data_IF_215989207490
#
_entry.id   IF_215989207490
#
_cell.length_a   1.000
_cell.length_b   1.000
_cell.length_c   1.000
_cell.angle_alpha   90.00
_cell.angle_beta   90.00
_cell.angle_gamma   90.00
#
_symmetry.space_group_name_H-M   'P 1'
#
loop_
_entity.id
_entity.type
_entity.pdbx_description
1 polymer ?
#
# COMPACT_ATOMS: atom_id res chain seq x y z
N UNK A 1 -3.87 -10.03 -29.95
CA UNK A 1 -4.04 -8.87 -29.91
C UNK A 1 -3.75 -8.59 -28.32
N UNK A 2 -2.59 -7.80 -28.09
CA UNK A 2 -2.71 -7.56 -26.72
C UNK A 2 -2.73 -6.03 -26.41
N UNK A 3 -3.85 -5.40 -25.76
CA UNK A 3 -3.70 -4.65 -25.73
C UNK A 3 -3.11 -4.19 -24.37
N UNK A 4 -2.23 -2.56 -24.14
CA UNK A 4 -1.63 -2.21 -23.19
C UNK A 4 -2.25 -1.08 -22.46
N UNK A 5 -2.83 -1.22 -21.53
CA UNK A 5 -3.77 -0.13 -20.35
C UNK A 5 -2.42 0.07 -19.72
N UNK A 6 -2.15 1.27 -19.42
CA UNK A 6 -0.60 1.96 -18.73
C UNK A 6 -1.40 1.67 -17.42
N UNK A 7 -1.45 0.52 -16.97
CA UNK A 7 -1.80 0.33 -15.28
C UNK A 7 -2.26 -0.99 -14.64
N UNK A 8 -1.39 -2.23 -15.02
CA UNK A 8 -1.22 -3.37 -14.64
C UNK A 8 -2.42 -4.10 -15.12
N UNK A 9 -3.00 -4.39 -16.12
CA UNK A 9 -3.40 -6.09 -16.49
C UNK A 9 -3.57 -6.26 -17.76
N UNK A 10 -2.18 -6.80 -18.54
CA UNK A 10 -2.41 -7.87 -19.50
C UNK A 10 -3.45 -9.06 -19.60
N UNK A 11 -4.33 -8.56 -20.26
CA UNK A 11 -5.33 -9.43 -20.45
C UNK A 11 -4.89 -10.81 -21.98
N UNK A 12 -4.55 -11.68 -21.64
CA UNK A 12 -4.50 -12.64 -22.90
C UNK A 12 -5.60 -14.04 -22.98
N UNK A 13 -6.05 -14.05 -24.26
CA UNK A 13 -7.16 -14.98 -25.04
C UNK A 13 -6.61 -16.09 -24.56
N UNK A 14 -7.03 -17.06 -24.11
CA UNK A 14 -6.92 -18.48 -24.22
C UNK A 14 -8.06 -19.48 -24.73
N UNK A 15 -8.16 -19.54 -26.12
CA UNK A 15 -9.72 -20.77 -26.76
C UNK A 15 -10.17 -19.27 -27.24
N UNK A 16 -11.33 -19.95 -27.81
CA UNK A 16 -12.48 -19.33 -28.15
C UNK A 16 -13.32 -18.40 -27.16
N UNK A 17 -13.71 -19.37 -25.98
CA UNK A 17 -14.87 -18.71 -25.09
C UNK A 17 -13.88 -17.82 -23.60
N UNK A 18 -12.20 -18.22 -23.36
CA UNK A 18 -11.96 -17.86 -22.29
C UNK A 18 -10.79 -16.43 -22.06
N UNK A 19 -11.41 -15.51 -21.51
CA UNK A 19 -9.82 -14.30 -21.46
C UNK A 19 -9.60 -14.60 -20.11
N UNK A 20 -8.27 -15.17 -19.69
CA UNK A 20 -7.58 -15.02 -18.87
C UNK A 20 -7.03 -13.86 -18.51
N UNK A 21 -6.63 -12.62 -16.85
CA UNK A 21 -5.77 -11.68 -16.98
C UNK A 21 -4.56 -12.53 -17.13
N UNK A 22 -3.88 -11.84 -17.92
CA UNK A 22 -2.12 -12.37 -17.96
C UNK A 22 -1.75 -11.30 -16.77
N UNK A 23 -1.54 -11.50 -15.81
CA UNK A 23 -0.68 -10.28 -14.45
C UNK A 23 -0.86 -11.30 -13.13
N UNK A 24 -0.03 -10.35 -12.45
CA UNK A 24 0.75 -11.05 -11.33
C UNK A 24 -0.54 -11.54 -10.51
N UNK A 25 -0.33 -13.00 -10.17
CA UNK A 25 -1.74 -13.83 -8.97
C UNK A 25 -2.07 -12.56 -7.94
N UNK A 26 -3.54 -12.03 -7.83
CA UNK A 26 -4.40 -11.36 -6.64
C UNK A 26 -3.28 -11.28 -5.06
N UNK A 27 -3.06 -12.51 -4.69
CA UNK A 27 -1.84 -12.46 -3.49
C UNK A 27 -0.71 -11.59 -3.93
N UNK A 28 -0.14 -11.82 -4.91
CA UNK A 28 1.29 -11.01 -5.10
C UNK A 28 0.84 -9.46 -5.48
N UNK A 29 -0.58 -9.28 -5.59
CA UNK A 29 -1.28 -7.42 -5.37
C UNK A 29 -1.20 -7.26 -4.77
N UNK A 30 -1.75 -8.05 -3.71
CA UNK A 30 -2.20 -7.74 -1.98
C UNK A 30 -0.35 -7.63 -1.22
N UNK A 31 -0.13 -8.32 -1.75
CA UNK A 31 1.70 -8.55 -1.09
C UNK A 31 2.36 -6.59 -1.16
N UNK A 32 2.40 -6.44 -2.64
CA UNK A 32 2.90 -5.54 -3.31
C UNK A 32 2.53 -4.19 -2.25
N UNK A 33 0.79 -3.85 -2.48
CA UNK A 33 0.09 -3.01 -1.60
C UNK A 33 0.24 -3.21 -0.27
N UNK A 34 0.71 -4.17 0.41
CA UNK A 34 1.48 -4.16 2.16
C UNK A 34 2.91 -3.68 2.08
N UNK A 35 3.82 -3.89 0.66
CA UNK A 35 4.90 -3.45 1.07
C UNK A 35 5.14 -2.53 0.81
N UNK A 36 3.95 -1.42 -0.07
CA UNK A 36 4.15 0.09 -0.27
C UNK A 36 3.64 0.83 0.68
N UNK A 37 2.76 0.08 1.52
CA UNK A 37 2.20 0.54 2.85
C UNK A 37 3.02 0.64 4.17
N UNK A 38 4.06 -0.24 4.25
CA UNK A 38 5.92 -0.33 4.99
C UNK A 38 6.34 0.86 4.77
N UNK A 39 6.71 0.62 3.83
CA UNK A 39 7.39 1.92 2.89
C UNK A 39 6.90 3.44 3.81
N UNK A 40 5.89 3.56 3.25
CA UNK A 40 5.54 5.04 3.84
C UNK A 40 5.27 4.92 5.49
N UNK A 41 5.21 3.95 6.00
CA UNK A 41 5.22 3.93 7.49
C UNK A 41 6.65 4.22 7.85
N UNK A 42 7.89 3.41 7.07
CA UNK A 42 9.27 3.85 7.39
C UNK A 42 9.69 5.19 7.14
N UNK A 43 9.34 5.62 5.79
CA UNK A 43 9.21 7.17 5.40
C UNK A 43 9.34 8.09 6.74
N UNK A 44 8.13 7.73 7.60
CA UNK A 44 7.35 8.18 8.53
C UNK A 44 8.02 8.59 9.96
N UNK A 45 8.79 7.31 9.83
CA UNK A 45 9.63 6.74 11.48
C UNK A 45 11.02 7.85 11.21
N UNK A 46 11.12 7.81 9.89
CA UNK A 46 12.31 8.54 9.95
C UNK A 46 12.48 9.89 9.28
N UNK A 47 10.99 10.49 9.28
CA UNK A 47 10.96 11.93 9.11
C UNK A 47 10.60 12.32 10.77
N UNK A 48 9.89 11.62 12.20
CA UNK A 48 10.09 12.11 12.99
C UNK A 48 10.52 11.31 14.04
N UNK A 49 12.08 10.70 13.77
CA UNK A 49 12.80 9.94 14.78
C UNK A 49 12.27 9.31 15.76
N UNK A 50 11.08 8.60 15.63
CA UNK A 50 9.84 8.12 16.58
C UNK A 50 9.74 6.42 15.59
N UNK A 51 10.44 5.21 16.60
CA UNK A 51 9.60 4.22 16.07
C UNK A 51 8.11 3.68 16.64
N UNK A 52 7.57 3.38 15.38
CA UNK A 52 6.17 2.91 15.97
C UNK A 52 6.49 1.34 16.48
N UNK A 53 5.44 1.22 17.67
CA UNK A 53 5.07 -0.43 18.00
C UNK A 53 4.53 -1.08 16.88
N UNK A 54 5.57 -2.58 16.94
CA UNK A 54 4.64 -3.00 15.99
C UNK A 54 3.61 -3.44 15.76
N UNK A 55 2.97 -3.45 16.80
CA UNK A 55 1.29 -3.70 16.61
C UNK A 55 0.66 -2.08 15.71
N UNK A 56 0.82 -1.39 15.35
CA UNK A 56 0.68 0.31 15.02
C UNK A 56 0.77 -0.34 13.64
N UNK A 57 2.03 -0.25 13.37
CA UNK A 57 2.16 -0.78 12.13
C UNK A 57 1.62 -1.44 11.65
N UNK A 58 0.81 -2.82 11.92
CA UNK A 58 -0.09 -3.92 11.85
C UNK A 58 -1.15 -3.33 11.13
N UNK A 59 -1.56 -2.90 12.22
CA UNK A 59 -2.94 -2.04 12.35
C UNK A 59 -3.24 -0.72 11.43
N UNK A 60 -2.21 -0.19 11.09
CA UNK A 60 -2.22 0.54 9.94
C UNK A 60 -2.00 0.40 8.65
N UNK A 61 -1.30 -0.87 8.23
CA UNK A 61 -0.96 -1.52 7.29
C UNK A 61 -2.44 -2.30 6.32
N UNK A 62 -3.27 -2.66 7.63
CA UNK A 62 -4.72 -3.42 7.14
C UNK A 62 -6.01 -2.05 6.60
N UNK A 63 -5.56 -0.84 7.36
CA UNK A 63 -6.84 -0.02 6.88
C UNK A 63 -6.46 0.44 5.75
N UNK A 64 -7.56 0.90 5.06
CA UNK A 64 -7.86 1.23 3.29
C UNK A 64 -6.79 3.06 3.19
N UNK A 65 -6.15 2.62 1.94
CA UNK A 65 -5.10 3.83 1.78
C UNK A 65 -5.19 4.91 2.05
N UNK A 66 -6.95 6.12 1.86
CA UNK A 66 -6.85 7.12 2.05
C UNK A 66 -7.08 7.43 3.80
N UNK A 67 -7.06 6.22 4.46
CA UNK A 67 -7.03 6.63 6.02
C UNK A 67 -5.79 6.19 6.88
N UNK A 68 -5.02 5.91 5.99
CA UNK A 68 -3.46 5.19 6.68
C UNK A 68 -3.14 7.13 6.62
N UNK A 69 -2.95 7.59 5.18
CA UNK A 69 -2.06 8.94 5.57
C UNK A 69 -3.34 9.62 5.90
N UNK A 70 -3.96 9.92 6.83
CA UNK A 70 -5.04 11.04 7.59
C UNK A 70 -4.21 10.49 9.01
N UNK A 71 -4.55 9.12 9.24
CA UNK A 71 -3.56 8.57 10.44
C UNK A 71 -2.20 9.42 10.87
N UNK A 72 -1.35 9.10 9.47
CA UNK A 72 -0.08 9.47 9.89
C UNK A 72 0.04 11.12 10.13
N UNK A 73 -0.70 11.45 9.05
CA UNK A 73 -0.42 13.40 9.33
C UNK A 73 -1.51 13.59 11.04
N UNK A 74 -2.14 12.79 11.28
CA UNK A 74 -3.07 13.39 12.84
C UNK A 74 -1.62 12.67 13.93
N UNK A 75 -1.23 11.51 13.55
CA UNK A 75 0.28 11.14 14.53
C UNK A 75 1.46 12.79 14.10
N UNK A 76 1.59 12.74 13.23
CA UNK A 76 2.65 13.66 13.39
C UNK A 76 2.03 15.39 13.94
N UNK A 77 0.51 15.84 13.77
CA UNK A 77 1.02 16.76 14.29
C UNK A 77 0.84 16.72 15.71
N UNK A 78 0.21 15.62 16.79
CA UNK A 78 0.71 15.23 17.79
C UNK A 78 2.26 15.36 18.53
N UNK A 79 2.50 14.50 17.77
CA UNK A 79 4.12 14.43 17.98
C UNK A 79 4.86 16.02 18.07
N UNK A 80 4.09 16.92 16.89
CA UNK A 80 4.95 18.26 17.30
C UNK A 80 4.27 18.92 18.24
N UNK A 81 3.54 18.83 18.72
CA UNK A 81 2.31 19.32 19.94
C UNK A 81 3.25 18.99 21.38
N UNK A 82 3.40 18.04 21.25
CA UNK A 82 3.74 17.32 22.78
C UNK A 82 5.27 17.64 22.55
N UNK A 83 6.07 17.77 21.87
CA UNK A 83 7.61 18.44 21.44
C UNK A 83 7.56 20.02 22.29
N UNK A 84 6.23 20.28 22.29
CA UNK A 84 6.40 21.78 22.71
C UNK A 84 5.93 22.48 23.99
#
# INVERSE_FOLDING_TARGET
MIEHHQGYTAIKRYGRNGFRPVGKHPFKMIYNARAVKYDLIQQFEASTSINLPSGVKSNLCTQVSPVLGKQLAIIKLQIKETKK
#
